data_IF_469307129530
#
_entry.id   IF_469307129530
#
_cell.length_a   1.000
_cell.length_b   1.000
_cell.length_c   1.000
_cell.angle_alpha   90.00
_cell.angle_beta   90.00
_cell.angle_gamma   90.00
#
_symmetry.space_group_name_H-M   'P 1'
#
loop_
_entity.id
_entity.type
_entity.pdbx_description
1 polymer ?
#
# COMPACT_ATOMS: atom_id res chain seq x y z
N UNK A 1 0.01 43.73 -35.65
CA UNK A 1 1.31 43.51 -35.57
C UNK A 1 1.76 42.64 -35.35
N UNK A 2 2.89 42.30 -35.84
CA UNK A 2 3.93 41.59 -35.90
C UNK A 2 4.56 41.45 -34.49
N UNK A 3 5.38 40.47 -33.88
CA UNK A 3 7.27 40.44 -33.73
C UNK A 3 7.12 38.39 -33.40
N UNK A 4 7.85 38.16 -34.47
CA UNK A 4 8.57 37.26 -34.36
C UNK A 4 9.78 36.81 -33.90
N UNK A 5 10.75 35.66 -33.72
CA UNK A 5 12.03 35.51 -33.27
C UNK A 5 12.37 35.05 -31.86
N UNK A 6 13.10 34.16 -31.51
CA UNK A 6 13.86 33.47 -32.20
C UNK A 6 14.10 31.71 -31.28
N UNK A 7 14.42 30.68 -31.60
CA UNK A 7 15.17 29.95 -31.00
C UNK A 7 16.26 29.80 -30.48
N UNK A 8 17.01 29.15 -29.38
CA UNK A 8 18.19 28.08 -28.98
C UNK A 8 18.30 26.84 -28.91
N UNK A 9 18.65 26.29 -29.44
CA UNK A 9 18.76 24.76 -29.14
C UNK A 9 20.45 24.50 -28.58
N UNK A 10 20.63 24.08 -27.34
CA UNK A 10 21.53 23.50 -27.27
C UNK A 10 21.62 22.14 -26.94
N UNK A 11 22.04 21.14 -27.57
CA UNK A 11 22.46 19.73 -27.18
C UNK A 11 23.67 19.96 -26.06
N UNK A 12 24.15 19.30 -25.10
CA UNK A 12 25.07 18.67 -24.87
C UNK A 12 25.13 16.74 -24.55
N UNK A 13 25.44 16.44 -25.43
CA UNK A 13 25.41 15.57 -24.62
C UNK A 13 27.23 15.45 -24.25
N UNK A 14 26.65 14.75 -22.92
CA UNK A 14 28.10 14.40 -22.06
C UNK A 14 28.41 12.92 -22.27
N UNK A 15 29.62 12.35 -22.45
CA UNK A 15 29.74 11.05 -22.78
C UNK A 15 29.94 10.46 -21.47
N UNK A 16 28.90 9.11 -21.42
CA UNK A 16 29.37 8.28 -20.36
C UNK A 16 30.91 7.66 -20.41
N UNK A 17 31.26 8.02 -18.55
CA UNK A 17 32.18 7.22 -18.36
C UNK A 17 32.28 6.19 -17.47
N UNK A 18 31.96 4.75 -17.86
CA UNK A 18 31.79 3.91 -16.80
C UNK A 18 33.30 3.55 -16.31
N UNK A 19 33.35 3.25 -14.92
CA UNK A 19 34.52 3.42 -14.04
C UNK A 19 34.43 1.63 -13.60
N UNK A 20 35.26 0.88 -14.10
CA UNK A 20 34.58 -0.74 -12.54
C UNK A 20 35.80 -0.36 -11.64
N UNK A 21 34.99 -0.26 -10.54
CA UNK A 21 35.33 -0.59 -9.40
C UNK A 21 34.98 -2.14 -8.88
N UNK A 22 36.67 -2.35 -9.00
CA UNK A 22 37.39 -3.77 -8.37
C UNK A 22 36.72 -4.32 -7.57
N UNK A 23 36.00 -4.76 -7.13
CA UNK A 23 35.41 -5.09 -5.28
C UNK A 23 36.70 -6.45 -5.16
N UNK A 24 37.17 -6.39 -3.90
CA UNK A 24 38.13 -7.03 -3.37
C UNK A 24 37.30 -8.14 -2.41
N UNK A 25 37.47 -9.39 -3.29
CA UNK A 25 37.20 -10.30 -2.70
C UNK A 25 37.70 -10.65 -1.45
N UNK A 26 36.98 -10.39 -0.34
CA UNK A 26 37.51 -11.15 1.11
C UNK A 26 37.34 -12.97 1.08
N UNK A 27 38.14 -13.53 0.83
CA UNK A 27 37.92 -14.37 1.09
C UNK A 27 37.91 -15.58 2.31
N UNK A 28 36.46 -15.89 2.50
CA UNK A 28 36.81 -16.70 4.05
C UNK A 28 36.82 -18.18 4.01
N UNK A 29 37.92 -18.36 4.87
CA UNK A 29 38.57 -19.85 5.09
C UNK A 29 37.43 -20.84 5.35
N UNK A 30 37.46 -21.98 4.20
CA UNK A 30 36.84 -23.02 4.38
C UNK A 30 37.27 -23.88 5.50
N UNK A 31 36.33 -23.79 6.86
CA UNK A 31 36.69 -24.94 7.53
C UNK A 31 36.50 -26.24 7.21
N UNK A 32 36.83 -26.78 6.96
CA UNK A 32 36.49 -28.27 6.56
C UNK A 32 36.57 -29.23 8.43
N UNK A 33 35.21 -29.31 8.79
CA UNK A 33 34.99 -30.09 10.14
C UNK A 33 34.39 -31.26 9.42
N UNK A 34 34.64 -32.31 9.53
CA UNK A 34 33.98 -33.58 9.11
C UNK A 34 32.50 -33.85 9.85
N UNK A 35 31.48 -34.61 9.42
CA UNK A 35 30.51 -35.24 9.81
C UNK A 35 31.21 -36.07 10.85
N UNK A 36 30.10 -36.76 11.91
CA UNK A 36 29.43 -37.76 12.06
C UNK A 36 28.43 -37.61 12.88
N UNK A 37 27.25 -38.17 12.55
CA UNK A 37 26.18 -38.84 13.03
C UNK A 37 24.68 -38.02 13.11
N UNK A 38 23.66 -38.68 12.06
CA UNK A 38 22.21 -37.96 11.88
C UNK A 38 21.80 -38.94 13.14
N UNK A 39 21.38 -38.13 14.29
CA UNK A 39 20.58 -38.71 14.91
C UNK A 39 19.01 -37.94 14.62
N UNK A 40 18.27 -38.85 14.24
CA UNK A 40 16.99 -38.20 13.96
C UNK A 40 16.34 -37.31 15.20
N UNK A 41 15.86 -36.01 14.62
CA UNK A 41 14.81 -35.34 14.80
C UNK A 41 13.59 -35.81 15.01
N UNK A 42 12.65 -36.43 15.90
CA UNK A 42 11.13 -36.49 15.51
C UNK A 42 10.47 -36.03 14.61
N UNK A 43 10.27 -35.80 13.47
CA UNK A 43 9.37 -35.26 12.38
C UNK A 43 7.80 -35.16 13.58
N UNK A 44 8.11 -34.47 14.44
CA UNK A 44 6.75 -33.45 14.72
C UNK A 44 6.04 -33.00 13.68
N UNK A 45 4.42 -33.23 13.06
CA UNK A 45 4.04 -32.90 11.88
C UNK A 45 4.37 -31.71 11.76
N UNK A 46 5.22 -31.37 10.15
CA UNK A 46 5.23 -30.56 9.87
C UNK A 46 4.01 -29.49 9.67
N UNK A 47 4.21 -28.61 10.73
CA UNK A 47 3.26 -27.64 10.73
C UNK A 47 2.72 -27.05 9.36
N UNK A 48 1.76 -27.50 8.72
CA UNK A 48 0.83 -26.72 8.05
C UNK A 48 0.67 -25.20 8.35
N UNK A 49 1.61 -24.73 8.00
CA UNK A 49 1.21 -23.40 8.01
C UNK A 49 0.38 -23.48 6.68
N UNK A 50 -1.19 -23.30 6.72
CA UNK A 50 -2.09 -22.26 5.97
C UNK A 50 -1.58 -21.46 5.39
N UNK A 51 -1.19 -21.48 4.30
CA UNK A 51 -0.87 -19.88 3.29
C UNK A 51 -1.84 -19.52 3.88
N UNK A 52 -1.67 -18.13 4.93
CA UNK A 52 -2.65 -16.95 5.36
C UNK A 52 -3.16 -16.29 3.92
N UNK A 53 -4.27 -16.32 3.13
CA UNK A 53 -4.97 -15.51 2.41
C UNK A 53 -4.55 -14.05 2.61
N UNK A 54 -4.28 -13.79 1.32
CA UNK A 54 -3.70 -12.38 0.60
C UNK A 54 -4.37 -11.57 -0.09
N UNK A 55 -4.97 -10.85 0.54
CA UNK A 55 -5.74 -9.99 -0.41
C UNK A 55 -5.15 -8.60 -0.60
N UNK A 56 -5.61 -7.90 -2.24
CA UNK A 56 -4.52 -7.07 -2.97
C UNK A 56 -5.80 -6.26 -2.96
N UNK A 57 -5.15 -4.76 -2.66
CA UNK A 57 -6.01 -3.40 -2.83
C UNK A 57 -5.36 -3.15 -3.68
N UNK A 58 -6.08 -2.98 -5.09
CA UNK A 58 -5.21 -2.48 -6.48
C UNK A 58 -6.16 -0.88 -6.67
N UNK A 59 -4.70 -0.19 -7.13
CA UNK A 59 -4.96 0.98 -7.74
C UNK A 59 -5.33 2.28 -6.80
N UNK A 60 -5.58 1.88 -5.96
CA UNK A 60 -6.04 2.96 -5.01
C UNK A 60 -5.79 4.34 -4.91
N UNK A 61 -6.43 4.91 -4.68
CA UNK A 61 -6.33 6.64 -4.82
C UNK A 61 -6.93 7.23 -3.77
N UNK A 62 -6.68 8.76 -3.62
CA UNK A 62 -7.45 9.97 -2.81
C UNK A 62 -7.59 11.12 -3.42
N UNK A 63 -8.48 11.56 -3.96
CA UNK A 63 -8.85 13.09 -4.49
C UNK A 63 -9.72 13.52 -3.08
N UNK A 64 -9.14 15.12 -2.63
CA UNK A 64 -9.75 15.73 -2.45
C UNK A 64 -10.32 16.55 -2.69
N UNK A 65 -11.37 17.49 -2.72
CA UNK A 65 -12.10 18.77 -3.13
C UNK A 65 -10.96 19.91 -2.52
N UNK A 66 -10.94 21.20 -2.84
CA UNK A 66 -10.34 21.77 -2.54
C UNK A 66 -10.28 22.51 -1.71
N UNK A 67 -11.10 22.46 -1.05
CA UNK A 67 -11.81 23.14 0.17
C UNK A 67 -11.89 21.90 1.30
N UNK A 68 -11.22 21.01 1.20
CA UNK A 68 -11.44 19.89 1.74
C UNK A 68 -12.76 19.37 2.47
N UNK A 69 -13.74 20.02 1.95
CA UNK A 69 -14.79 19.35 2.43
C UNK A 69 -15.61 17.70 1.97
N UNK A 70 -14.75 17.13 0.90
CA UNK A 70 -15.11 15.63 1.14
C UNK A 70 -13.89 15.24 0.17
N UNK A 71 -13.40 14.15 0.51
CA UNK A 71 -12.30 13.37 -0.16
C UNK A 71 -13.27 11.99 -0.74
N UNK A 72 -12.83 11.81 -2.02
CA UNK A 72 -13.31 10.31 -2.71
C UNK A 72 -11.91 9.30 -2.77
N UNK A 73 -11.98 7.77 -2.27
CA UNK A 73 -10.95 6.76 -2.42
C UNK A 73 -11.72 6.06 -3.42
N UNK A 74 -10.95 5.58 -3.85
CA UNK A 74 -11.22 4.35 -5.01
C UNK A 74 -10.20 3.78 -5.09
N UNK A 75 -10.38 2.38 -5.34
CA UNK A 75 -9.66 1.05 -5.26
C UNK A 75 -10.45 -0.19 -5.85
N UNK A 76 -9.70 -1.36 -5.75
CA UNK A 76 -10.48 -2.71 -5.97
C UNK A 76 -9.65 -3.77 -5.40
N UNK A 77 -11.12 -4.46 -4.59
CA UNK A 77 -10.60 -5.41 -3.97
C UNK A 77 -10.30 -6.34 -4.25
N UNK A 78 -9.29 -7.39 -4.22
CA UNK A 78 -9.08 -8.35 -5.26
C UNK A 78 -8.81 -9.39 -4.29
N UNK A 79 -8.91 -10.61 -4.14
CA UNK A 79 -8.52 -11.20 -3.00
C UNK A 79 -8.11 -12.63 -3.85
N UNK A 80 -8.17 -12.55 -5.04
CA UNK A 80 -7.54 -13.89 -5.62
C UNK A 80 -8.35 -15.26 -5.57
N UNK A 81 -9.65 -14.82 -5.17
CA UNK A 81 -10.28 -16.02 -4.66
C UNK A 81 -11.57 -16.09 -5.55
N UNK A 82 -12.93 -16.43 -4.50
CA UNK A 82 -13.87 -16.80 -4.79
C UNK A 82 -14.88 -15.80 -5.84
N UNK A 83 -14.60 -14.15 -5.40
CA UNK A 83 -14.84 -13.35 -5.70
C UNK A 83 -14.17 -12.90 -7.16
N UNK A 84 -14.53 -12.51 -7.96
CA UNK A 84 -14.25 -11.43 -9.47
C UNK A 84 -13.68 -9.93 -8.56
N UNK A 85 -12.18 -9.41 -9.00
CA UNK A 85 -11.60 -8.30 -8.69
C UNK A 85 -13.15 -7.43 -8.55
N UNK A 86 -13.06 -6.62 -7.01
CA UNK A 86 -14.52 -5.46 -6.80
C UNK A 86 -14.37 -4.53 -6.98
N UNK A 87 -14.53 -3.02 -7.49
CA UNK A 87 -14.42 -1.96 -7.40
C UNK A 87 -15.23 -1.24 -6.25
N UNK A 88 -14.53 -0.26 -5.45
CA UNK A 88 -15.24 0.16 -4.49
C UNK A 88 -14.71 1.73 -4.44
N UNK A 89 -15.80 2.71 -4.15
CA UNK A 89 -15.44 3.61 -3.72
C UNK A 89 -15.86 4.36 -2.42
N UNK A 90 -15.82 4.97 -1.66
CA UNK A 90 -15.37 5.54 -0.65
C UNK A 90 -15.57 7.05 -0.32
N UNK A 91 -16.73 7.59 -0.07
CA UNK A 91 -16.75 9.14 0.51
C UNK A 91 -16.58 9.65 1.67
N UNK A 92 -15.16 10.13 2.38
CA UNK A 92 -15.53 10.74 3.16
C UNK A 92 -15.57 12.28 3.56
N UNK A 93 -16.34 12.66 4.32
CA UNK A 93 -16.87 14.12 4.59
C UNK A 93 -16.22 14.63 5.87
N UNK A 94 -16.19 16.24 5.15
CA UNK A 94 -15.46 16.78 6.75
C UNK A 94 -16.66 16.95 7.53
N UNK A 95 -16.53 16.77 9.02
CA UNK A 95 -16.76 17.36 9.88
C UNK A 95 -17.35 19.05 10.40
N UNK A 96 -17.69 19.29 10.42
CA UNK A 96 -17.68 21.16 9.64
C UNK A 96 -17.97 21.47 11.53
N UNK A 97 -19.09 20.65 12.23
CA UNK A 97 -18.79 21.36 13.66
C UNK A 97 -17.87 21.00 14.36
N UNK A 98 -16.61 19.94 14.55
CA UNK A 98 -15.90 19.44 15.19
C UNK A 98 -14.74 20.33 14.32
N UNK A 99 -14.67 20.75 13.53
CA UNK A 99 -13.11 21.25 12.28
C UNK A 99 -12.34 20.58 12.07
N UNK A 100 -13.05 19.20 11.41
CA UNK A 100 -12.11 18.14 10.59
C UNK A 100 -12.05 17.81 9.33
N UNK A 101 -11.15 18.24 8.80
CA UNK A 101 -11.74 18.60 7.01
C UNK A 101 -11.73 16.73 6.35
N UNK A 102 -12.17 16.51 5.70
CA UNK A 102 -12.47 15.36 4.92
C UNK A 102 -11.18 14.39 4.69
N UNK A 103 -9.85 14.78 4.34
CA UNK A 103 -8.47 14.15 4.52
C UNK A 103 -8.59 13.73 5.76
N UNK A 104 -8.71 13.89 6.97
CA UNK A 104 -8.66 13.91 8.02
C UNK A 104 -9.80 12.80 8.96
N UNK A 105 -10.84 12.97 8.32
CA UNK A 105 -12.01 12.74 9.36
C UNK A 105 -12.18 11.22 8.99
N UNK A 106 -13.29 10.27 9.84
CA UNK A 106 -13.67 9.02 9.71
C UNK A 106 -14.74 8.74 9.01
N UNK A 107 -15.05 7.36 8.74
CA UNK A 107 -16.20 7.50 7.87
C UNK A 107 -16.35 5.90 8.13
N UNK A 108 -17.97 5.15 8.07
CA UNK A 108 -18.14 4.32 8.27
C UNK A 108 -19.34 3.53 7.35
N UNK A 109 -19.33 2.88 7.04
CA UNK A 109 -20.30 2.18 6.29
C UNK A 109 -20.50 1.77 4.72
N UNK A 110 -19.36 2.03 4.05
CA UNK A 110 -18.98 1.91 3.07
C UNK A 110 -19.59 0.45 2.14
N UNK A 111 -20.28 0.05 1.51
CA UNK A 111 -21.37 -0.88 0.71
C UNK A 111 -20.07 -1.37 -0.86
N UNK A 112 -19.34 -2.52 -0.79
CA UNK A 112 -18.62 -2.38 -1.98
C UNK A 112 -19.07 -4.15 -2.33
N UNK A 113 -19.96 -4.33 -2.91
CA UNK A 113 -20.56 -6.00 -3.38
C UNK A 113 -20.37 -6.48 -2.12
N UNK A 114 -19.67 -7.86 -1.91
CA UNK A 114 -19.55 -8.14 -0.59
C UNK A 114 -18.68 -7.80 0.86
N UNK A 115 -18.09 -6.62 0.42
CA UNK A 115 -17.37 -6.44 1.62
C UNK A 115 -18.16 -5.15 2.09
N UNK A 116 -17.27 -4.09 3.21
CA UNK A 116 -17.92 -3.70 4.27
C UNK A 116 -16.31 -2.66 4.23
N UNK A 117 -16.50 -1.32 4.43
CA UNK A 117 -15.17 -0.32 4.19
C UNK A 117 -16.05 0.74 5.14
N UNK A 118 -14.88 0.66 5.80
CA UNK A 118 -14.57 2.25 6.74
C UNK A 118 -13.38 2.57 6.62
N UNK A 119 -13.15 4.13 7.07
CA UNK A 119 -12.18 4.75 7.19
C UNK A 119 -11.99 5.22 8.77
N UNK A 120 -10.96 5.03 9.08
CA UNK A 120 -10.25 5.51 10.39
C UNK A 120 -8.92 6.23 9.99
N UNK A 121 -9.04 7.75 10.81
CA UNK A 121 -7.74 8.59 10.45
C UNK A 121 -6.88 9.13 12.20
N UNK A 122 -5.80 8.91 11.58
CA UNK A 122 -4.90 8.94 12.85
C UNK A 122 -3.37 9.94 12.57
N UNK A 123 -3.12 10.92 13.42
CA UNK A 123 -1.78 11.86 13.93
C UNK A 123 -1.34 11.14 14.61
N UNK A 124 -1.05 9.88 15.31
CA UNK A 124 -0.27 9.32 16.20
C UNK A 124 1.28 9.71 16.08
N UNK A 125 1.83 9.77 15.04
CA UNK A 125 3.11 10.11 14.62
C UNK A 125 3.04 11.70 14.35
N UNK A 126 2.08 12.49 14.52
CA UNK A 126 2.11 14.27 14.38
C UNK A 126 1.38 14.14 13.38
N UNK A 127 0.79 15.44 13.13
CA UNK A 127 -0.61 16.25 11.84
C UNK A 127 0.15 15.58 10.49
N UNK A 128 1.82 16.34 10.27
CA UNK A 128 2.55 15.97 9.05
C UNK A 128 2.65 14.70 8.99
N UNK A 129 2.63 13.78 9.42
CA UNK A 129 2.71 11.99 9.28
C UNK A 129 0.99 11.54 9.55
N UNK A 130 0.29 11.91 9.08
CA UNK A 130 -1.10 11.30 9.21
C UNK A 130 -1.18 10.87 8.42
N UNK A 131 -2.05 9.34 8.66
CA UNK A 131 -2.47 8.16 7.52
C UNK A 131 -3.97 7.72 7.80
N UNK A 132 -4.56 7.40 6.80
CA UNK A 132 -5.73 6.78 6.66
C UNK A 132 -5.75 5.19 6.73
N UNK A 133 -6.34 4.58 7.45
CA UNK A 133 -6.56 2.91 7.63
C UNK A 133 -7.81 3.13 6.53
N UNK A 134 -7.81 1.92 6.04
CA UNK A 134 -9.57 1.64 4.91
C UNK A 134 -9.70 0.64 5.27
N UNK A 135 -10.36 -0.04 6.69
CA UNK A 135 -10.80 -1.39 6.68
C UNK A 135 -11.62 -1.87 5.83
N UNK A 136 -11.42 -3.22 5.48
CA UNK A 136 -12.06 -3.77 4.31
C UNK A 136 -12.27 -5.05 4.86
N UNK A 137 -13.96 -5.52 5.12
CA UNK A 137 -14.33 -6.63 5.85
C UNK A 137 -15.05 -7.27 5.08
N UNK A 138 -14.98 -8.95 4.56
CA UNK A 138 -16.17 -9.68 4.25
C UNK A 138 -16.64 -9.90 5.63
N UNK A 139 -17.85 -9.65 5.75
CA UNK A 139 -18.93 -10.31 7.05
C UNK A 139 -19.04 -11.63 7.01
N UNK A 140 -19.53 -11.97 5.88
CA UNK A 140 -19.63 -13.49 5.92
C UNK A 140 -18.53 -14.49 5.62
N UNK A 141 -17.73 -14.20 5.08
CA UNK A 141 -16.34 -14.66 5.32
C UNK A 141 -15.89 -14.68 6.43
N UNK A 142 -15.72 -13.43 7.31
CA UNK A 142 -15.18 -13.22 8.86
C UNK A 142 -13.83 -12.62 8.53
N UNK A 143 -13.62 -12.17 7.38
CA UNK A 143 -12.27 -11.43 6.79
C UNK A 143 -12.06 -10.17 6.84
N UNK A 144 -10.77 -9.94 6.94
CA UNK A 144 -10.54 -8.51 6.85
C UNK A 144 -8.87 -7.96 6.83
N UNK A 145 -8.86 -7.08 5.78
CA UNK A 145 -7.45 -6.31 5.93
C UNK A 145 -7.70 -4.79 6.01
N UNK A 146 -6.63 -4.64 6.47
CA UNK A 146 -6.27 -2.97 6.86
C UNK A 146 -5.18 -2.39 6.13
N UNK A 147 -5.87 -2.04 4.78
CA UNK A 147 -4.99 -1.69 4.20
C UNK A 147 -4.66 0.55 5.08
N UNK A 148 -3.44 1.23 4.63
CA UNK A 148 -2.90 2.12 5.75
C UNK A 148 -2.12 2.90 4.58
N UNK A 149 -2.33 4.10 4.45
CA UNK A 149 -1.81 5.18 3.58
C UNK A 149 -1.39 5.90 4.30
N UNK A 150 -0.40 6.84 4.23
CA UNK A 150 -0.11 8.04 4.59
C UNK A 150 -0.41 9.34 3.78
N UNK A 151 -0.75 10.49 4.46
CA UNK A 151 -1.57 11.64 3.55
C UNK A 151 -0.55 12.13 2.76
N UNK A 152 0.60 12.15 3.02
CA UNK A 152 1.79 12.43 2.06
C UNK A 152 2.25 11.98 0.88
N UNK A 153 1.15 10.85 0.92
CA UNK A 153 1.38 9.78 -0.32
C UNK A 153 0.22 9.90 -1.56
N UNK A 154 -0.83 10.42 -1.15
CA UNK A 154 -1.93 10.47 -1.45
C UNK A 154 -2.52 11.41 -1.61
N UNK A 155 -2.19 12.93 -0.70
CA UNK A 155 -2.57 13.65 -1.06
C UNK A 155 -2.74 14.07 -2.59
N UNK A 156 -1.97 14.36 -3.70
CA UNK A 156 -2.21 14.42 -4.70
C UNK A 156 -2.83 14.23 -5.52
N UNK A 157 -3.91 12.98 -5.45
CA UNK A 157 -4.93 12.21 -6.12
C UNK A 157 -3.83 11.31 -7.33
N UNK A 158 -2.68 10.82 -6.78
CA UNK A 158 -2.10 9.78 -7.86
C UNK A 158 -2.61 8.42 -6.98
N UNK A 159 -2.27 7.53 -8.43
CA UNK A 159 -2.54 6.33 -7.75
C UNK A 159 -1.29 5.91 -7.22
N UNK A 160 -1.40 5.05 -5.67
CA UNK A 160 -0.58 4.34 -4.82
C UNK A 160 -0.19 3.34 -5.53
N UNK A 161 1.44 3.37 -6.16
CA UNK A 161 2.29 2.12 -6.71
C UNK A 161 3.09 1.80 -5.32
N UNK A 162 3.67 0.69 -5.32
CA UNK A 162 3.07 -0.20 -5.86
C UNK A 162 1.56 -0.81 -5.03
N UNK A 163 0.67 -1.59 -5.31
CA UNK A 163 -0.80 -2.01 -4.93
C UNK A 163 -0.44 -2.77 -3.39
N UNK A 164 -1.39 -2.41 -2.78
CA UNK A 164 -0.80 -3.14 -1.11
C UNK A 164 -1.21 -4.54 -1.17
N UNK A 165 -0.34 -5.46 -0.76
CA UNK A 165 -0.79 -6.83 -0.21
C UNK A 165 -0.81 -7.50 1.01
N UNK A 166 -1.70 -7.57 1.66
CA UNK A 166 -2.33 -7.71 2.93
C UNK A 166 -2.71 -8.85 3.31
N UNK A 167 -2.21 -9.64 4.69
CA UNK A 167 -2.04 -10.55 5.28
C UNK A 167 -3.65 -10.66 6.02
N UNK A 168 -4.82 -11.62 5.22
CA UNK A 168 -6.25 -11.57 6.21
C UNK A 168 -6.01 -12.07 7.24
N UNK A 169 -7.21 -10.85 8.10
CA UNK A 169 -7.71 -11.35 9.52
C UNK A 169 -8.68 -11.85 9.51
N UNK A 170 -8.69 -12.74 10.07
CA UNK A 170 -9.72 -14.07 10.29
C UNK A 170 -10.22 -13.80 12.00
N UNK A 171 -11.79 -13.53 12.07
CA UNK A 171 -12.58 -13.69 13.11
C UNK A 171 -13.44 -14.94 13.49
N UNK A 172 -13.43 -15.26 14.53
CA UNK A 172 -14.55 -16.37 15.07
C UNK A 172 -16.07 -15.98 15.00
#
# INVERSE_FOLDING_TARGET
MHTTATALLSLFALPCLSRPVDDPVMSLPANTTTNPQIVGVPEGPAGISALSEVWTIQGARRVCYANNTKCDWTFTVNTNSVYAPVPCMVTILSDAEHKVPASQNNMEGAVCGPYRVSAGWSSVFGVDNGFTVLPVTDMERKMAVYPSYEDKRVEKGEVVVPDLRLPVKTWQ
#
